data_IF_862335361287
#
_entry.id   IF_862335361287
#
_cell.length_a   1.000
_cell.length_b   1.000
_cell.length_c   1.000
_cell.angle_alpha   90.00
_cell.angle_beta   90.00
_cell.angle_gamma   90.00
#
_symmetry.space_group_name_H-M   'P 1'
#
loop_
_entity.id
_entity.type
_entity.pdbx_description
1 polymer ?
#
# COMPACT_ATOMS: atom_id res chain seq x y z
N UNK A 1 22.37 6.29 66.58
CA UNK A 1 23.34 5.54 65.58
C UNK A 1 23.54 6.09 64.77
N UNK A 2 24.31 7.08 64.08
CA UNK A 2 24.44 7.67 62.45
C UNK A 2 24.84 6.62 61.28
N UNK A 3 24.41 6.14 60.36
CA UNK A 3 24.99 6.06 59.00
C UNK A 3 25.07 6.48 57.81
N UNK A 4 25.87 6.85 57.44
CA UNK A 4 26.48 7.47 56.16
C UNK A 4 25.66 7.56 54.77
N UNK A 5 25.06 8.18 54.21
CA UNK A 5 24.61 7.88 53.03
C UNK A 5 25.91 7.50 51.61
N UNK A 6 25.62 6.70 50.90
CA UNK A 6 26.34 6.19 49.91
C UNK A 6 26.02 6.94 48.85
N UNK A 7 27.21 7.66 47.84
CA UNK A 7 27.65 8.73 46.68
C UNK A 7 26.96 7.53 45.28
N UNK A 8 26.30 7.86 44.02
CA UNK A 8 27.23 8.73 43.16
C UNK A 8 26.65 9.81 42.85
N UNK A 9 27.34 11.03 42.49
CA UNK A 9 27.98 10.90 41.25
C UNK A 9 27.32 10.74 39.88
N UNK A 10 26.27 11.98 39.80
CA UNK A 10 25.61 11.60 38.18
C UNK A 10 26.52 12.78 37.17
N UNK A 11 27.23 11.45 36.27
CA UNK A 11 27.47 11.69 34.85
C UNK A 11 26.76 12.91 34.02
N UNK A 12 27.36 14.03 33.74
CA UNK A 12 26.79 14.66 32.68
C UNK A 12 26.75 13.78 31.58
N UNK A 13 26.06 13.50 31.16
CA UNK A 13 25.81 13.25 29.79
C UNK A 13 25.08 14.79 28.86
N UNK A 14 25.86 14.46 27.46
CA UNK A 14 26.17 15.67 26.70
C UNK A 14 25.45 14.65 25.97
N UNK A 15 23.57 14.65 25.83
CA UNK A 15 23.12 14.27 24.48
C UNK A 15 23.34 15.24 23.35
N UNK A 16 23.95 14.51 22.48
CA UNK A 16 24.19 15.15 20.98
C UNK A 16 22.48 14.82 20.25
N UNK A 17 22.24 15.91 20.34
CA UNK A 17 20.15 15.94 19.54
C UNK A 17 20.60 15.85 18.24
N UNK A 18 20.80 14.30 17.59
CA UNK A 18 20.80 14.20 15.90
C UNK A 18 19.03 14.63 15.60
N UNK A 19 18.74 14.89 14.34
CA UNK A 19 17.93 15.32 14.06
C UNK A 19 16.36 13.90 14.07
N UNK A 20 15.38 13.86 14.52
CA UNK A 20 14.45 13.01 14.56
C UNK A 20 13.89 13.33 13.16
N UNK A 21 14.18 12.23 12.05
CA UNK A 21 13.14 11.81 10.86
C UNK A 21 12.06 11.48 11.84
N UNK A 22 11.21 12.24 11.87
CA UNK A 22 9.59 11.78 11.97
C UNK A 22 8.89 11.10 10.96
N UNK A 23 7.95 10.63 11.13
CA UNK A 23 7.50 9.27 9.62
C UNK A 23 7.46 10.59 8.65
N UNK A 24 7.53 10.02 7.98
CA UNK A 24 7.31 10.78 6.24
C UNK A 24 5.81 10.25 6.21
N UNK A 25 4.66 10.75 5.86
CA UNK A 25 3.43 10.10 6.17
C UNK A 25 3.02 10.67 4.61
N UNK A 26 3.32 9.28 3.75
CA UNK A 26 3.11 9.11 2.27
C UNK A 26 1.27 9.87 1.78
N UNK A 27 1.30 10.87 1.19
CA UNK A 27 -0.28 11.14 0.75
C UNK A 27 -0.93 9.54 0.18
N UNK A 28 -2.41 9.66 0.52
CA UNK A 28 -3.42 8.86 0.84
C UNK A 28 -3.23 8.06 -1.28
N UNK A 29 -2.87 7.03 -1.48
CA UNK A 29 -2.79 6.53 -2.96
C UNK A 29 -4.21 6.55 -3.39
N UNK A 30 -4.67 7.59 -4.66
CA UNK A 30 -6.18 8.33 -5.29
C UNK A 30 -6.26 6.48 -5.56
N UNK A 31 -5.87 5.49 -6.18
CA UNK A 31 -6.39 4.22 -6.43
C UNK A 31 -6.93 3.44 -5.26
N UNK A 32 -6.22 3.71 -4.43
CA UNK A 32 -6.83 2.86 -3.04
C UNK A 32 -8.03 2.98 -3.10
N UNK A 33 -9.13 4.39 -2.97
CA UNK A 33 -10.16 4.17 -2.77
C UNK A 33 -11.18 3.63 -4.09
N UNK A 34 -10.78 3.71 -5.21
CA UNK A 34 -11.41 3.21 -6.17
C UNK A 34 -11.42 1.78 -6.12
N UNK A 35 -9.85 0.67 -5.16
CA UNK A 35 -10.11 -0.51 -5.11
C UNK A 35 -11.34 -0.89 -4.24
N UNK A 36 -11.36 -0.22 -2.78
CA UNK A 36 -12.15 -0.27 -1.93
C UNK A 36 -13.92 -0.11 -2.22
N UNK A 37 -13.56 0.63 -3.44
CA UNK A 37 -14.92 0.91 -3.98
C UNK A 37 -15.66 -0.26 -4.73
N UNK A 38 -14.65 -0.62 -5.55
CA UNK A 38 -14.89 -1.13 -6.84
C UNK A 38 -14.57 -2.80 -7.02
N UNK A 39 -13.59 -3.16 -5.98
CA UNK A 39 -13.11 -4.82 -6.08
C UNK A 39 -13.55 -5.27 -4.72
N UNK A 40 -13.49 -4.19 -3.48
CA UNK A 40 -13.99 -5.06 -2.17
C UNK A 40 -15.38 -5.35 -2.19
N UNK A 41 -16.25 -4.35 -2.91
CA UNK A 41 -17.70 -4.37 -3.14
C UNK A 41 -18.10 -6.18 -2.76
N UNK A 42 -17.35 -6.67 -4.09
CA UNK A 42 -17.80 -8.42 -4.05
C UNK A 42 -16.77 -9.14 -3.74
N UNK A 43 -15.24 -8.56 -3.30
CA UNK A 43 -14.32 -9.52 -2.82
C UNK A 43 -13.52 -9.27 -1.67
N UNK A 44 -14.65 -8.40 -0.94
CA UNK A 44 -14.12 -8.41 0.64
C UNK A 44 -13.67 -9.31 1.14
N UNK A 45 -12.20 -9.92 1.75
CA UNK A 45 -11.83 -11.14 2.29
C UNK A 45 -11.61 -12.34 1.80
N UNK A 46 -11.85 -11.82 0.01
CA UNK A 46 -11.64 -12.91 -0.64
C UNK A 46 -10.15 -12.93 -0.81
N UNK A 47 -9.23 -14.13 -0.49
CA UNK A 47 -7.87 -14.21 -0.58
C UNK A 47 -7.44 -14.05 -2.00
N UNK A 48 -8.24 -14.16 -3.05
CA UNK A 48 -8.06 -14.82 -4.18
C UNK A 48 -7.50 -13.11 -4.72
N UNK A 49 -7.85 -12.17 -4.92
CA UNK A 49 -7.52 -10.83 -5.19
C UNK A 49 -6.05 -10.05 -4.99
N UNK A 50 -5.80 -10.76 -3.41
CA UNK A 50 -4.11 -10.20 -2.66
C UNK A 50 -3.19 -11.49 -3.23
N UNK A 51 -3.49 -12.64 -3.51
CA UNK A 51 -2.47 -13.56 -3.93
C UNK A 51 -2.16 -13.19 -5.45
N UNK A 52 -3.24 -13.00 -6.51
CA UNK A 52 -2.96 -12.20 -7.68
C UNK A 52 -1.93 -11.06 -7.68
N UNK A 53 -0.49 -11.98 -8.29
CA UNK A 53 0.27 -10.67 -9.08
C UNK A 53 0.32 -11.14 -10.64
N UNK A 54 0.07 -9.58 -11.45
CA UNK A 54 0.03 -9.30 -12.85
C UNK A 54 0.52 -7.72 -12.92
N UNK A 55 1.27 -7.89 -14.17
CA UNK A 55 1.63 -6.66 -14.88
C UNK A 55 0.31 -5.71 -14.59
N UNK A 56 -0.09 -4.66 -15.13
CA UNK A 56 -0.73 -3.68 -15.58
C UNK A 56 -1.55 -3.69 -16.24
N UNK A 57 -1.12 -4.16 -17.70
CA UNK A 57 -1.84 -4.77 -18.86
C UNK A 57 -2.76 -5.92 -18.49
N UNK A 58 -2.39 -6.52 -17.73
CA UNK A 58 -3.34 -8.01 -17.32
C UNK A 58 -3.77 -7.59 -16.25
N UNK A 59 -3.86 -6.58 -15.44
CA UNK A 59 -5.36 -6.20 -14.74
C UNK A 59 -5.71 -5.75 -15.54
N UNK A 60 -5.27 -4.66 -16.27
CA UNK A 60 -6.61 -4.59 -17.29
C UNK A 60 -7.37 -5.21 -18.11
N UNK A 61 -6.90 -6.39 -18.44
CA UNK A 61 -7.66 -7.16 -19.33
C UNK A 61 -8.61 -7.84 -18.57
N UNK A 62 -8.12 -8.20 -17.13
CA UNK A 62 -9.40 -8.75 -16.27
C UNK A 62 -10.10 -8.03 -16.05
N UNK A 63 -10.35 -6.56 -15.41
CA UNK A 63 -11.28 -5.54 -15.16
C UNK A 63 -11.92 -5.62 -16.56
N UNK A 64 -11.78 -5.46 -17.68
CA UNK A 64 -11.98 -5.18 -19.00
C UNK A 64 -13.07 -6.85 -18.77
N UNK A 65 -12.84 -7.38 -18.55
CA UNK A 65 -13.50 -8.84 -18.58
C UNK A 65 -14.98 -8.71 -17.32
N UNK A 66 -14.45 -8.28 -16.28
CA UNK A 66 -15.39 -8.20 -15.05
C UNK A 66 -16.67 -7.13 -15.57
N UNK A 67 -15.97 -5.87 -16.31
CA UNK A 67 -17.35 -5.14 -16.95
C UNK A 67 -17.89 -5.67 -18.14
N UNK A 68 -17.43 -6.23 -18.63
CA UNK A 68 -18.04 -6.91 -19.81
C UNK A 68 -19.12 -8.01 -19.96
N UNK A 69 -18.73 -8.71 -18.23
CA UNK A 69 -19.28 -9.38 -17.86
C UNK A 69 -20.74 -9.17 -16.73
N UNK A 70 -20.52 -7.96 -16.78
CA UNK A 70 -21.64 -6.99 -15.87
C UNK A 70 -21.25 -7.83 -14.42
N UNK A 71 -19.96 -7.43 -14.26
CA UNK A 71 -19.64 -7.81 -12.23
C UNK A 71 -19.15 -6.58 -11.97
N UNK A 72 -19.30 -5.91 -12.95
CA UNK A 72 -18.54 -4.03 -12.19
C UNK A 72 -19.34 -3.42 -12.25
N UNK A 73 -20.54 -3.00 -12.11
CA UNK A 73 -21.23 -1.77 -12.19
C UNK A 73 -21.56 -1.12 -10.78
N UNK A 74 -21.51 0.52 -10.87
CA UNK A 74 -21.48 0.93 -11.80
C UNK A 74 -20.14 1.15 -12.15
N UNK A 75 -19.65 0.91 -14.19
CA UNK A 75 -17.98 1.10 -14.47
C UNK A 75 -17.40 2.42 -14.14
N UNK A 76 -16.23 2.71 -13.52
CA UNK A 76 -15.44 3.45 -12.72
C UNK A 76 -14.96 4.75 -14.08
N UNK A 77 -14.98 6.02 -13.91
CA UNK A 77 -14.72 6.99 -15.01
C UNK A 77 -13.10 6.22 -15.54
N UNK A 78 -12.77 6.63 -16.35
CA UNK A 78 -11.69 6.61 -17.85
C UNK A 78 -10.61 7.25 -16.62
N UNK A 79 -10.17 7.99 -15.75
CA UNK A 79 -9.34 8.43 -14.69
C UNK A 79 -9.54 7.83 -13.19
N UNK A 80 -10.92 6.96 -12.76
CA UNK A 80 -10.55 6.39 -11.81
C UNK A 80 -9.90 4.64 -11.89
N UNK A 81 -10.44 4.60 -13.41
CA UNK A 81 -10.15 3.49 -14.12
C UNK A 81 -8.37 3.14 -14.10
N UNK A 82 -7.70 4.37 -14.27
CA UNK A 82 -6.03 4.82 -14.63
C UNK A 82 -5.27 4.47 -13.13
N UNK A 83 -5.92 5.22 -12.09
CA UNK A 83 -5.88 5.15 -10.49
C UNK A 83 -6.20 3.83 -9.98
N UNK A 84 -6.98 2.71 -10.85
CA UNK A 84 -6.99 1.21 -10.15
C UNK A 84 -6.02 1.14 -10.40
N UNK A 85 -5.84 0.90 -11.97
CA UNK A 85 -4.76 0.35 -12.17
C UNK A 85 -3.36 0.06 -12.29
N UNK A 86 -2.79 1.54 -11.77
CA UNK A 86 -2.02 1.96 -11.04
C UNK A 86 -1.65 1.35 -10.03
N UNK A 87 -2.72 1.43 -9.08
CA UNK A 87 -2.49 0.82 -7.48
C UNK A 87 -2.28 -0.54 -7.59
N UNK A 88 -3.05 -1.48 -8.86
CA UNK A 88 -3.40 -2.46 -8.83
C UNK A 88 -1.91 -2.77 -9.30
N UNK A 89 -1.29 -1.96 -10.06
CA UNK A 89 0.24 -2.43 -10.49
C UNK A 89 1.33 -2.24 -9.82
N UNK A 90 0.85 -1.45 -8.28
CA UNK A 90 1.98 -0.81 -6.95
C UNK A 90 1.86 -2.24 -6.43
N UNK A 91 0.64 -2.71 -6.02
CA UNK A 91 0.30 -3.54 -4.84
C UNK A 91 0.72 -4.44 -5.32
N UNK A 92 -0.12 -5.12 -6.18
CA UNK A 92 -0.22 -6.62 -7.05
C UNK A 92 0.63 -6.30 -8.41
N UNK A 93 1.70 -6.04 -8.98
CA UNK A 93 2.70 -5.67 -10.01
C UNK A 93 2.95 -7.38 -9.63
N UNK A 94 3.29 -8.22 -10.95
CA UNK A 94 4.21 -9.10 -11.71
C UNK A 94 5.31 -8.19 -11.75
N UNK A 95 6.59 -9.06 -10.91
CA UNK A 95 7.64 -8.88 -11.95
C UNK A 95 7.57 -8.58 -13.75
N UNK A 96 8.23 -7.65 -14.66
CA UNK A 96 7.65 -7.71 -15.86
C UNK A 96 7.71 -8.88 -16.52
N UNK A 97 7.63 -9.64 -17.61
CA UNK A 97 7.90 -10.84 -17.88
C UNK A 97 8.67 -10.32 -18.95
N UNK A 98 10.45 -11.45 -18.54
CA UNK A 98 11.52 -10.87 -19.44
C UNK A 98 10.86 -11.61 -21.02
N UNK A 99 10.62 -10.64 -21.93
CA UNK A 99 11.05 -11.04 -23.63
C UNK A 99 12.03 -12.70 -23.50
N UNK A 100 11.55 -12.94 -24.33
CA UNK A 100 12.55 -13.92 -25.15
C UNK A 100 12.88 -13.09 -26.25
N UNK A 101 14.04 -12.64 -26.24
CA UNK A 101 14.54 -12.35 -27.68
C UNK A 101 14.97 -12.98 -28.39
#
# INVERSE_FOLDING_TARGET
>A
MRWTPLVPLFCTILAVAGPAHGPEEKPPDPGLKVFQDSCLDCHKGQQSIDQVRLTREKWKEVIDRMVESGFMDPVPSKEKLKQLLDYLAQTRGAAEPRKPG
#
